data_IF_401802753542
#
_entry.id   IF_401802753542
#
_cell.length_a   1.000
_cell.length_b   1.000
_cell.length_c   1.000
_cell.angle_alpha   90.00
_cell.angle_beta   90.00
_cell.angle_gamma   90.00
#
_symmetry.space_group_name_H-M   'P 1'
#
loop_
_entity.id
_entity.type
_entity.pdbx_description
1 polymer ?
#
# COMPACT_ATOMS: atom_id res chain seq x y z
N UNK A 1 -29.45 36.10 -7.91
CA UNK A 1 -28.21 35.67 -7.31
C UNK A 1 -28.75 34.24 -7.35
N UNK A 2 -28.46 33.40 -8.03
CA UNK A 2 -29.44 31.97 -8.85
C UNK A 2 -28.70 30.53 -7.54
N UNK A 3 -29.93 30.33 -7.23
CA UNK A 3 -30.12 29.35 -6.37
C UNK A 3 -29.69 28.01 -7.17
N UNK A 4 -29.05 28.08 -8.65
CA UNK A 4 -28.63 27.28 -9.59
C UNK A 4 -26.77 26.53 -8.82
N UNK A 5 -26.21 27.90 -8.09
CA UNK A 5 -24.71 27.70 -7.59
C UNK A 5 -24.73 27.03 -6.54
N UNK A 6 -25.62 27.40 -5.65
CA UNK A 6 -25.75 26.38 -4.36
C UNK A 6 -25.97 24.84 -4.39
N UNK A 7 -26.61 24.66 -5.44
CA UNK A 7 -26.91 23.19 -5.79
C UNK A 7 -25.63 22.31 -6.86
N UNK A 8 -24.98 22.88 -7.15
CA UNK A 8 -23.39 22.57 -7.92
C UNK A 8 -22.90 22.28 -7.10
N UNK A 9 -22.56 23.63 -5.83
CA UNK A 9 -21.81 23.17 -4.49
C UNK A 9 -21.94 21.88 -3.57
N UNK A 10 -23.43 21.67 -3.70
CA UNK A 10 -23.43 20.49 -3.00
C UNK A 10 -23.60 19.46 -3.70
N UNK A 11 -23.53 19.27 -5.04
CA UNK A 11 -23.46 18.08 -5.15
C UNK A 11 -21.99 17.41 -5.71
N UNK A 12 -20.74 17.95 -5.41
CA UNK A 12 -19.41 17.70 -5.11
C UNK A 12 -19.75 16.78 -3.71
N UNK A 13 -20.50 15.74 -3.74
CA UNK A 13 -20.21 15.32 -2.25
C UNK A 13 -19.22 14.67 -2.54
N UNK A 14 -18.08 14.59 -1.07
CA UNK A 14 -17.14 13.74 -0.74
C UNK A 14 -16.84 12.38 -0.89
N UNK A 15 -16.28 11.91 -2.17
CA UNK A 15 -16.27 10.77 -2.45
C UNK A 15 -15.02 10.63 -1.10
N UNK A 16 -14.93 10.14 -0.47
CA UNK A 16 -13.93 10.02 0.99
C UNK A 16 -12.93 9.40 -0.11
N UNK A 17 -11.44 9.55 0.37
CA UNK A 17 -10.30 9.53 -0.74
C UNK A 17 -10.05 8.31 0.39
N UNK A 18 -10.21 7.84 1.30
CA UNK A 18 -10.29 6.66 1.66
C UNK A 18 -11.15 5.57 1.58
N UNK A 19 -11.67 6.23 1.59
CA UNK A 19 -13.01 4.66 0.69
C UNK A 19 -12.86 4.44 -0.57
N UNK A 20 -12.00 5.61 -1.43
CA UNK A 20 -11.68 5.20 -2.36
C UNK A 20 -10.84 4.19 -2.65
N UNK A 21 -9.79 4.54 -2.06
CA UNK A 21 -8.37 3.59 -1.56
C UNK A 21 -8.79 2.60 -1.02
N UNK A 22 -9.79 2.16 -0.43
CA UNK A 22 -10.04 1.06 0.22
C UNK A 22 -10.72 -0.09 -0.64
N UNK A 23 -11.85 0.59 -1.61
CA UNK A 23 -11.95 0.18 -2.53
C UNK A 23 -10.88 -0.37 -3.27
N UNK A 24 -10.58 0.64 -4.38
CA UNK A 24 -9.19 0.20 -5.14
C UNK A 24 -8.24 -0.79 -4.64
N UNK A 25 -7.56 -1.26 -2.78
CA UNK A 25 -7.25 -2.16 -2.40
C UNK A 25 -8.14 -3.69 -2.60
N UNK A 26 -9.33 -3.35 -2.45
CA UNK A 26 -10.26 -4.85 -2.59
C UNK A 26 -10.25 -4.98 -3.67
N UNK A 27 -10.42 -4.57 -4.87
CA UNK A 27 -10.67 -4.88 -5.94
C UNK A 27 -9.65 -5.36 -6.67
N UNK A 28 -8.42 -5.05 -6.09
CA UNK A 28 -6.81 -5.44 -6.59
C UNK A 28 -6.63 -7.08 -6.01
N UNK A 29 -6.48 -7.13 -4.54
CA UNK A 29 -7.02 -8.33 -3.80
C UNK A 29 -7.99 -9.78 -4.59
N UNK A 30 -8.91 -8.80 -5.08
CA UNK A 30 -9.68 -10.22 -5.95
C UNK A 30 -9.06 -10.42 -7.33
N UNK A 31 -8.55 -9.75 -7.82
CA UNK A 31 -8.36 -10.04 -9.47
C UNK A 31 -6.80 -10.66 -8.89
N UNK A 32 -6.19 -10.73 -8.08
CA UNK A 32 -4.77 -11.73 -7.76
C UNK A 32 -5.15 -13.00 -7.26
N UNK A 33 -6.61 -13.05 -6.68
CA UNK A 33 -7.21 -14.47 -6.15
C UNK A 33 -7.65 -15.39 -7.06
N UNK A 34 -8.00 -14.53 -8.40
CA UNK A 34 -8.83 -15.12 -9.43
C UNK A 34 -7.70 -15.79 -10.78
N UNK A 35 -6.77 -16.45 -10.44
CA UNK A 35 -5.92 -16.89 -10.93
C UNK A 35 -5.34 -18.10 -10.20
N UNK A 36 -5.68 -19.35 -10.44
CA UNK A 36 -5.23 -20.88 -10.13
C UNK A 36 -5.93 -21.77 -11.30
N UNK A 37 -5.67 -22.60 -11.75
CA UNK A 37 -5.66 -23.94 -12.01
C UNK A 37 -5.73 -24.77 -11.06
N UNK A 38 -6.31 -25.38 -10.48
CA UNK A 38 -6.02 -26.65 -9.28
C UNK A 38 -5.34 -27.98 -9.64
N UNK A 39 -4.39 -27.82 -8.80
CA UNK A 39 -3.51 -29.01 -8.10
C UNK A 39 -3.24 -28.97 -6.82
N UNK A 40 -3.86 -29.79 -6.25
CA UNK A 40 -3.65 -30.20 -4.89
C UNK A 40 -2.45 -30.80 -4.29
N UNK A 41 -1.74 -29.49 -3.75
CA UNK A 41 -0.40 -29.59 -2.71
C UNK A 41 -0.25 -29.52 -1.48
N UNK A 42 -0.21 -29.80 -0.56
CA UNK A 42 0.02 -29.19 1.03
C UNK A 42 0.65 -27.78 0.77
N UNK A 43 -0.70 -26.81 0.94
CA UNK A 43 -0.23 -25.54 1.61
C UNK A 43 -0.13 -25.52 2.65
N UNK A 44 1.12 -24.38 3.70
CA UNK A 44 0.96 -24.67 4.85
C UNK A 44 -0.28 -24.10 5.47
N UNK A 45 -1.18 -24.18 6.25
CA UNK A 45 -2.04 -23.21 6.27
C UNK A 45 -2.49 -22.27 6.76
N UNK A 46 -2.50 -20.84 6.15
CA UNK A 46 -2.37 -19.70 6.61
C UNK A 46 -3.31 -19.41 7.24
N UNK A 47 -2.83 -19.18 8.64
CA UNK A 47 -3.20 -18.84 9.56
C UNK A 47 -4.70 -17.04 9.16
N UNK A 48 -5.44 -17.31 8.72
CA UNK A 48 -6.42 -15.74 8.09
C UNK A 48 -6.44 -15.32 8.74
N UNK A 49 -6.43 -15.40 10.33
CA UNK A 49 -6.93 -14.86 11.35
C UNK A 49 -5.87 -14.28 11.74
N UNK A 50 -4.42 -14.55 11.55
CA UNK A 50 -2.99 -13.91 11.90
C UNK A 50 -3.02 -12.85 11.25
N UNK A 51 -3.28 -13.37 9.87
CA UNK A 51 -2.96 -12.38 8.69
C UNK A 51 -3.71 -10.98 9.05
N UNK A 52 -5.30 -11.54 9.32
CA UNK A 52 -6.13 -10.33 9.77
C UNK A 52 -6.01 -9.28 10.58
N UNK A 53 -5.17 -9.93 11.92
CA UNK A 53 -4.98 -9.51 12.73
C UNK A 53 -3.61 -8.19 12.36
N UNK A 54 -2.44 -8.89 11.67
CA UNK A 54 -1.17 -8.24 11.34
C UNK A 54 -1.50 -7.08 10.90
N UNK A 55 -2.35 -6.86 9.92
CA UNK A 55 -3.09 -5.85 8.65
C UNK A 55 -3.30 -4.63 9.80
N UNK A 56 -4.68 -5.80 10.80
CA UNK A 56 -5.10 -4.38 11.67
C UNK A 56 -3.69 -3.54 12.00
N UNK A 57 -2.76 -3.86 12.44
CA UNK A 57 -1.20 -3.40 12.97
C UNK A 57 -0.43 -2.09 12.43
N UNK A 58 -0.85 -2.50 11.10
CA UNK A 58 -0.53 -1.48 10.04
C UNK A 58 -1.05 -0.02 10.14
N UNK A 59 -0.12 0.51 10.58
CA UNK A 59 -0.12 2.17 10.94
C UNK A 59 0.59 2.95 9.21
N UNK A 60 -0.37 3.53 8.90
CA UNK A 60 0.17 5.18 7.84
C UNK A 60 1.79 5.37 8.56
N UNK A 61 2.76 5.30 7.64
CA UNK A 61 3.74 6.53 7.79
C UNK A 61 3.67 7.57 6.97
N UNK A 62 3.90 8.84 8.04
CA UNK A 62 3.71 10.33 7.15
C UNK A 62 5.14 10.79 6.93
N UNK A 63 5.67 10.11 6.96
CA UNK A 63 7.15 10.78 6.47
C UNK A 63 7.94 11.64 7.32
N UNK A 64 8.06 11.08 8.81
CA UNK A 64 8.22 11.86 10.01
C UNK A 64 10.17 11.54 9.83
N UNK A 65 10.91 12.18 9.82
CA UNK A 65 12.51 12.21 9.91
C UNK A 65 12.81 11.30 11.45
N UNK A 66 12.08 10.25 11.90
CA UNK A 66 11.94 9.50 13.17
C UNK A 66 12.53 8.00 12.86
N UNK A 67 13.48 7.84 13.09
CA UNK A 67 14.46 6.45 12.53
C UNK A 67 13.87 4.97 13.13
N UNK A 68 12.91 5.34 14.83
CA UNK A 68 11.79 4.43 15.18
C UNK A 68 10.65 4.56 14.65
N UNK A 69 10.47 5.72 13.78
CA UNK A 69 8.69 5.70 13.30
C UNK A 69 8.81 4.60 11.75
N UNK A 70 10.17 4.99 11.16
CA UNK A 70 10.60 4.56 9.76
C UNK A 70 11.02 2.27 10.33
N UNK A 71 11.36 2.24 11.43
CA UNK A 71 11.96 1.11 12.02
C UNK A 71 10.38 0.24 12.00
N UNK A 72 9.98 0.77 13.17
CA UNK A 72 8.58 -0.16 13.81
C UNK A 72 7.64 0.20 12.03
N UNK A 73 7.62 0.70 11.57
CA UNK A 73 6.29 0.66 9.83
C UNK A 73 7.50 -0.21 9.35
N UNK A 74 8.54 -0.55 8.90
CA UNK A 74 8.98 -1.60 8.08
C UNK A 74 9.20 -2.62 8.81
N UNK A 75 9.19 -2.64 10.50
CA UNK A 75 9.42 -3.99 10.83
C UNK A 75 7.43 -4.86 11.06
N UNK A 76 6.47 -3.97 11.02
CA UNK A 76 5.14 -4.45 10.75
C UNK A 76 5.10 -4.66 9.61
N UNK A 77 5.54 -4.20 8.37
CA UNK A 77 4.99 -4.93 6.92
C UNK A 77 6.29 -6.01 6.77
N UNK A 78 7.17 -6.03 7.42
CA UNK A 78 7.79 -7.94 7.64
C UNK A 78 7.07 -8.41 8.28
N UNK A 79 6.40 -8.49 9.23
CA UNK A 79 5.70 -8.99 9.86
C UNK A 79 4.49 -9.75 9.41
N UNK A 80 3.85 -9.13 8.43
CA UNK A 80 2.70 -9.16 7.88
C UNK A 80 3.12 -9.48 6.38
N UNK A 81 4.51 -9.32 5.76
CA UNK A 81 4.64 -10.26 4.64
C UNK A 81 5.00 -11.93 4.90
N UNK A 82 5.65 -12.33 6.13
CA UNK A 82 6.00 -12.90 6.50
C UNK A 82 4.56 -14.09 6.94
N UNK A 83 3.70 -13.54 6.93
CA UNK A 83 2.44 -14.10 7.71
C UNK A 83 1.73 -14.29 6.34
N UNK A 84 1.17 -13.15 5.32
CA UNK A 84 0.75 -13.42 4.39
C UNK A 84 1.36 -14.04 3.20
N UNK A 85 1.37 -15.58 3.18
CA UNK A 85 1.73 -16.30 2.31
C UNK A 85 1.74 -15.75 0.82
N UNK A 86 2.66 -16.15 0.00
CA UNK A 86 2.51 -15.60 -1.91
C UNK A 86 2.41 -14.50 -2.12
N UNK A 87 3.02 -12.80 -1.25
CA UNK A 87 3.11 -11.73 -1.83
C UNK A 87 4.17 -11.94 -2.63
N UNK A 88 3.81 -12.06 -3.94
CA UNK A 88 5.40 -11.46 -5.21
C UNK A 88 6.32 -10.06 -4.38
N UNK A 89 7.31 -9.70 -4.79
CA UNK A 89 7.89 -8.62 -4.49
C UNK A 89 7.09 -7.33 -4.87
N UNK A 90 6.30 -7.06 -5.99
CA UNK A 90 5.72 -6.57 -6.57
C UNK A 90 4.06 -5.80 -5.23
N UNK A 91 3.65 -7.04 -5.16
CA UNK A 91 2.50 -7.40 -3.89
C UNK A 91 3.08 -6.52 -2.86
N UNK A 92 3.89 -6.74 -2.00
CA UNK A 92 4.85 -6.14 -1.38
C UNK A 92 5.42 -4.36 -1.13
N UNK A 93 5.57 -4.32 -2.78
CA UNK A 93 5.87 -3.06 -2.31
C UNK A 93 4.57 -2.04 -2.54
N UNK A 94 3.57 -2.76 -3.09
CA UNK A 94 2.19 -2.52 -3.81
C UNK A 94 1.50 -2.31 -1.89
N UNK A 95 1.75 -3.11 -1.15
CA UNK A 95 1.17 -3.11 0.46
C UNK A 95 1.77 -1.37 1.28
N UNK A 96 3.16 -1.91 0.81
CA UNK A 96 4.13 -0.95 1.76
C UNK A 96 3.87 0.49 1.48
N UNK A 97 3.27 0.74 0.09
CA UNK A 97 3.42 2.15 -0.71
C UNK A 97 2.01 2.71 -0.28
N UNK A 98 0.84 1.63 -0.01
CA UNK A 98 -0.63 2.09 0.02
C UNK A 98 -0.50 2.70 1.63
N UNK A 99 0.34 2.31 2.62
CA UNK A 99 0.45 2.58 3.88
C UNK A 99 1.33 4.14 4.25
N UNK A 100 1.67 4.74 2.78
CA UNK A 100 2.11 6.12 3.02
C UNK A 100 0.85 7.08 3.03
N UNK A 101 1.14 7.80 3.60
CA UNK A 101 0.27 8.99 4.18
C UNK A 101 1.07 10.50 3.99
N UNK A 102 0.47 12.03 3.26
CA UNK A 102 1.62 13.17 3.67
C UNK A 102 2.26 12.92 2.74
N UNK A 103 4.14 13.71 3.29
CA UNK A 103 5.08 13.69 2.90
C UNK A 103 5.71 12.41 2.26
N UNK A 104 5.47 11.34 2.86
CA UNK A 104 6.10 9.88 2.42
C UNK A 104 5.33 9.48 0.77
N UNK A 105 3.82 9.73 1.25
CA UNK A 105 2.86 9.44 0.00
C UNK A 105 3.40 10.72 -1.27
N UNK A 106 3.91 11.94 -0.85
CA UNK A 106 3.79 12.92 -2.20
C UNK A 106 5.52 12.44 -2.38
N UNK A 107 6.33 11.81 -1.70
CA UNK A 107 7.74 11.34 -2.05
C UNK A 107 8.00 10.25 -2.65
N UNK A 108 7.09 9.05 -2.30
CA UNK A 108 6.49 8.16 -3.28
C UNK A 108 6.03 8.87 -4.74
N UNK A 109 5.12 9.45 -5.14
CA UNK A 109 4.38 9.80 -6.24
C UNK A 109 5.46 10.73 -7.12
N UNK A 110 6.32 11.23 -6.09
CA UNK A 110 7.64 12.09 -7.00
C UNK A 110 8.37 11.27 -6.92
N UNK A 111 8.97 10.10 -7.01
CA UNK A 111 9.33 9.19 -7.03
C UNK A 111 8.90 8.22 -8.68
N UNK A 112 7.73 7.88 -8.33
CA UNK A 112 7.27 6.97 -9.51
C UNK A 112 6.94 8.21 -10.60
N UNK A 113 6.39 9.50 -10.71
CA UNK A 113 6.48 10.48 -11.68
C UNK A 113 8.01 10.51 -12.12
N UNK A 114 9.00 10.45 -11.57
CA UNK A 114 10.47 10.83 -12.13
C UNK A 114 11.11 9.65 -12.60
N UNK A 115 10.68 8.17 -12.52
CA UNK A 115 11.05 6.69 -12.76
C UNK A 115 9.85 6.20 -13.33
N UNK A 116 9.91 6.11 -14.32
CA UNK A 116 8.94 5.38 -15.36
C UNK A 116 9.31 4.14 -15.44
N UNK A 117 8.16 3.22 -15.08
CA UNK A 117 8.44 1.90 -15.62
C UNK A 117 9.59 1.64 -16.75
N UNK A 118 10.61 0.65 -16.28
CA UNK A 118 11.82 0.45 -17.14
C UNK A 118 13.12 1.27 -17.08
N UNK A 119 13.01 2.31 -16.19
CA UNK A 119 14.41 3.38 -15.36
C UNK A 119 14.98 2.29 -14.71
N UNK A 120 16.35 2.49 -14.98
CA UNK A 120 16.96 1.54 -14.06
C UNK A 120 17.38 2.13 -12.44
N UNK A 121 16.49 3.41 -11.98
CA UNK A 121 15.95 4.06 -11.60
C UNK A 121 14.88 3.57 -10.06
N UNK A 122 13.95 3.22 -10.85
CA UNK A 122 12.62 2.81 -10.59
C UNK A 122 12.53 1.87 -9.33
N UNK A 123 12.44 1.87 -8.17
CA UNK A 123 11.92 1.20 -7.19
C UNK A 123 10.98 -0.06 -7.63
N UNK A 124 11.46 -1.32 -7.42
CA UNK A 124 10.79 -2.42 -8.24
C UNK A 124 10.37 -3.01 -7.00
N UNK A 125 11.30 -3.52 -5.88
CA UNK A 125 11.49 -4.72 -5.22
C UNK A 125 11.21 -3.81 -3.52
N UNK A 126 10.77 -4.58 -3.03
CA UNK A 126 10.96 -4.24 -1.57
C UNK A 126 12.02 -3.89 -0.61
N UNK A 127 13.44 -4.75 -1.05
CA UNK A 127 14.29 -4.46 -0.49
C UNK A 127 15.10 -2.84 -1.33
N UNK A 128 14.40 -2.16 -2.14
CA UNK A 128 14.97 -0.89 -2.76
C UNK A 128 14.23 -0.15 -2.15
N UNK A 129 13.18 -0.38 -2.02
CA UNK A 129 12.19 0.73 -1.16
C UNK A 129 12.91 0.24 0.12
N UNK A 130 13.22 -0.47 0.85
CA UNK A 130 13.39 -0.21 2.46
C UNK A 130 14.63 0.77 2.49
N UNK A 131 15.68 0.61 1.65
CA UNK A 131 17.13 1.43 1.25
C UNK A 131 16.77 2.82 1.08
N UNK A 132 15.63 3.17 0.39
CA UNK A 132 15.35 4.38 -0.12
C UNK A 132 14.53 4.90 0.65
N UNK A 133 13.69 4.57 1.64
CA UNK A 133 13.13 5.53 2.82
C UNK A 133 13.53 5.23 3.45
N UNK A 134 14.81 5.01 4.20
CA UNK A 134 15.94 5.15 5.27
C UNK A 134 16.62 6.18 5.12
N UNK A 135 16.96 6.11 3.21
CA UNK A 135 18.05 7.67 3.06
C UNK A 135 16.91 9.24 2.89
N UNK A 136 15.94 8.55 2.83
CA UNK A 136 15.04 9.94 2.28
C UNK A 136 14.42 10.66 3.21
N UNK A 137 13.90 9.41 4.40
CA UNK A 137 12.82 9.86 5.13
C UNK A 137 13.76 10.20 6.70
#
# INVERSE_FOLDING_TARGET
>A
MTSQEEILFNTIAELDIDQVRQELYQAKLQQLNSTTPATAQYQPRVDKSLVKVLQSKLKPYKGNRNVQEIRTYLLRLEEYFQAAADLSPEGQLLVATTYLELHAEVWWQSHVKNHPVGSPLRIQSWDQFKRALQENC
#
